data_IF_366767778411
#
_entry.id   IF_366767778411
#
_cell.length_a   1.000
_cell.length_b   1.000
_cell.length_c   1.000
_cell.angle_alpha   90.00
_cell.angle_beta   90.00
_cell.angle_gamma   90.00
#
_symmetry.space_group_name_H-M   'P 1'
#
loop_
_entity.id
_entity.type
_entity.pdbx_description
1 polymer ?
#
# COMPACT_ATOMS: atom_id res chain seq x y z
N UNK A 1 7.18 -25.47 -2.79
CA UNK A 1 6.38 -24.65 -1.54
C UNK A 1 6.59 -23.39 -1.55
N UNK A 2 5.99 -22.09 -1.54
CA UNK A 2 6.07 -20.91 -1.70
C UNK A 2 6.75 -20.59 -0.26
N UNK A 3 8.14 -19.66 0.08
CA UNK A 3 7.93 -19.55 1.01
C UNK A 3 7.23 -17.89 1.46
N UNK A 4 7.13 -17.44 2.67
CA UNK A 4 6.17 -16.45 3.18
C UNK A 4 6.77 -15.64 2.52
N UNK A 5 8.04 -14.89 2.24
CA UNK A 5 8.75 -13.93 1.65
C UNK A 5 8.27 -13.89 -0.30
N UNK A 6 8.46 -15.27 -0.15
CA UNK A 6 7.85 -15.60 -1.92
C UNK A 6 6.69 -15.00 -2.25
N UNK A 7 5.67 -15.46 -1.51
CA UNK A 7 4.24 -15.26 -0.86
C UNK A 7 3.90 -13.66 -1.17
N UNK A 8 4.64 -12.98 -0.44
CA UNK A 8 4.57 -11.55 -0.13
C UNK A 8 5.40 -10.81 -1.33
N UNK A 9 6.04 -11.17 -2.35
CA UNK A 9 6.62 -11.04 -3.23
C UNK A 9 5.98 -10.88 -4.28
N UNK A 10 5.36 -12.25 -4.38
CA UNK A 10 3.86 -11.79 -5.51
C UNK A 10 2.99 -11.08 -4.69
N UNK A 11 2.15 -10.91 -3.54
CA UNK A 11 1.34 -10.04 -3.20
C UNK A 11 2.14 -8.87 -3.64
N UNK A 12 3.26 -8.56 -3.30
CA UNK A 12 3.15 -7.11 -4.06
C UNK A 12 3.23 -6.76 -5.51
N UNK A 13 3.47 -7.83 -6.34
CA UNK A 13 3.86 -7.30 -7.85
C UNK A 13 2.17 -7.46 -8.40
N UNK A 14 1.29 -8.01 -7.37
CA UNK A 14 0.13 -8.28 -8.04
C UNK A 14 -0.52 -6.59 -7.25
N UNK A 15 0.00 -5.84 -6.17
CA UNK A 15 -0.39 -4.94 -5.59
C UNK A 15 -0.19 -4.04 -6.26
N UNK A 16 1.36 -4.19 -7.04
CA UNK A 16 1.98 -2.92 -7.76
C UNK A 16 1.46 -2.77 -9.01
N UNK A 17 1.08 -3.33 -9.90
CA UNK A 17 0.20 -3.46 -11.23
C UNK A 17 -0.46 -2.95 -10.91
N UNK A 18 -1.61 -3.15 -9.77
CA UNK A 18 -2.74 -2.05 -9.72
C UNK A 18 -2.62 -0.70 -9.30
N UNK A 19 -1.83 -0.29 -8.29
CA UNK A 19 -1.30 0.82 -8.00
C UNK A 19 -0.49 1.86 -9.20
N UNK A 20 -0.11 1.41 -10.41
CA UNK A 20 0.28 1.84 -11.35
C UNK A 20 -0.73 2.43 -12.11
N UNK A 21 -1.77 1.85 -12.05
CA UNK A 21 -2.96 2.19 -12.49
C UNK A 21 -3.74 3.28 -11.77
N UNK A 22 -4.01 3.16 -10.70
CA UNK A 22 -4.36 3.91 -9.79
C UNK A 22 -3.46 5.27 -9.90
N UNK A 23 -1.89 5.26 -9.72
CA UNK A 23 -1.33 6.56 -9.90
C UNK A 23 -1.52 7.16 -11.15
N UNK A 24 -1.59 5.99 -12.19
CA UNK A 24 -2.00 6.85 -13.24
C UNK A 24 -3.31 8.36 -13.59
N UNK A 25 -4.41 7.18 -12.52
CA UNK A 25 -5.39 7.84 -12.96
C UNK A 25 -5.57 9.01 -11.86
N UNK A 26 -4.65 8.73 -10.87
CA UNK A 26 -5.06 10.25 -9.55
C UNK A 26 -3.60 11.13 -10.18
N UNK A 27 -2.57 11.41 -11.06
CA UNK A 27 -1.96 12.49 -11.35
C UNK A 27 -2.65 12.64 -12.94
N UNK A 28 -3.91 12.24 -13.14
CA UNK A 28 -4.81 13.42 -14.16
C UNK A 28 -5.61 14.17 -13.24
N UNK A 29 -6.12 13.91 -12.47
CA UNK A 29 -6.82 14.26 -11.49
C UNK A 29 -5.86 15.24 -10.79
N UNK A 30 -5.13 15.20 -9.75
CA UNK A 30 -3.79 16.47 -9.09
C UNK A 30 -2.56 16.30 -9.53
N UNK A 31 -1.53 17.22 -9.46
CA UNK A 31 -0.60 16.59 -9.53
C UNK A 31 -0.05 16.61 -7.73
N UNK A 32 -0.51 17.13 -7.06
CA UNK A 32 -0.06 16.90 -6.01
C UNK A 32 -0.23 15.91 -5.08
N UNK A 33 1.33 15.61 -4.85
CA UNK A 33 1.51 14.28 -4.52
C UNK A 33 1.05 14.07 -2.64
N UNK A 34 0.67 15.12 -2.16
CA UNK A 34 -0.45 14.89 -0.62
C UNK A 34 -1.59 14.27 -0.62
N UNK A 35 -2.12 15.01 -2.05
CA UNK A 35 -3.96 14.42 -2.32
C UNK A 35 -3.77 13.18 -2.54
N UNK A 36 -2.61 12.92 -3.05
CA UNK A 36 -2.76 11.09 -3.94
C UNK A 36 -2.22 10.41 -2.53
N UNK A 37 -1.14 10.72 -1.67
CA UNK A 37 -1.33 9.81 -0.74
C UNK A 37 -2.78 9.64 0.22
N UNK A 38 -3.03 10.96 0.54
CA UNK A 38 -4.03 11.19 1.65
C UNK A 38 -5.12 10.59 0.78
N UNK A 39 -5.67 10.47 -0.51
CA UNK A 39 -6.36 9.51 -1.00
C UNK A 39 -6.60 8.57 -0.86
N UNK A 40 -5.13 7.75 -1.67
CA UNK A 40 -4.98 6.15 -0.75
C UNK A 40 -4.82 5.69 0.35
N UNK A 41 -4.58 6.31 1.88
CA UNK A 41 -4.99 6.05 2.66
C UNK A 41 -6.26 6.11 3.05
N UNK A 42 -6.74 7.10 3.09
CA UNK A 42 -8.15 7.24 3.13
C UNK A 42 -9.15 6.03 2.45
N UNK A 43 -8.90 5.80 1.36
CA UNK A 43 -9.18 5.00 0.76
C UNK A 43 -8.90 3.39 1.15
N UNK A 44 -8.08 3.24 1.93
CA UNK A 44 -8.15 1.94 2.76
C UNK A 44 -8.72 1.78 4.35
N UNK A 45 -9.02 3.12 4.56
CA UNK A 45 -10.15 3.76 6.34
C UNK A 45 -11.45 3.32 5.20
N UNK A 46 -11.59 3.52 4.29
CA UNK A 46 -13.27 3.69 3.72
C UNK A 46 -13.68 1.97 3.58
N UNK A 47 -12.76 1.43 3.12
CA UNK A 47 -12.85 -0.01 2.59
C UNK A 47 -12.69 -1.06 3.80
N UNK A 48 -12.53 -0.45 5.40
CA UNK A 48 -12.85 -1.23 6.78
C UNK A 48 -14.22 0.07 7.38
N UNK A 49 -14.58 0.62 6.66
CA UNK A 49 -15.42 1.41 7.71
C UNK A 49 -16.85 0.33 7.78
N UNK A 50 -16.88 0.42 9.21
CA UNK A 50 -18.22 -0.15 9.73
C UNK A 50 -17.82 -1.60 9.93
N UNK A 51 -16.69 -1.90 9.34
CA UNK A 51 -15.91 -3.61 10.06
C UNK A 51 -15.13 -3.36 10.90
N UNK A 52 -14.16 -2.65 11.03
CA UNK A 52 -12.91 -1.97 12.12
C UNK A 52 -12.59 -0.96 12.83
N UNK A 53 -12.36 -0.69 13.78
CA UNK A 53 -12.29 0.37 14.25
C UNK A 53 -11.15 1.27 13.57
N UNK A 54 -10.74 2.27 13.52
CA UNK A 54 -9.96 3.48 13.18
C UNK A 54 -8.29 2.95 13.72
N UNK A 55 -8.16 2.31 15.09
CA UNK A 55 -6.74 2.25 15.54
C UNK A 55 -6.35 0.41 15.18
N UNK A 56 -7.72 0.13 14.90
CA UNK A 56 -7.02 -1.47 14.06
C UNK A 56 -6.91 -1.32 12.70
N UNK A 57 -7.06 -0.35 11.96
CA UNK A 57 -7.52 -0.47 10.55
C UNK A 57 -5.53 0.35 10.27
N UNK A 58 -5.22 1.41 11.43
CA UNK A 58 -4.13 2.01 11.15
C UNK A 58 -2.81 0.59 11.74
N UNK A 59 -2.87 -0.06 12.49
CA UNK A 59 -2.29 -0.98 12.76
C UNK A 59 -1.83 -2.19 11.48
N UNK A 60 -3.02 -2.47 11.28
CA UNK A 60 -3.02 -2.94 9.81
C UNK A 60 -2.03 -1.70 8.47
N UNK A 61 -2.26 -1.07 8.35
CA UNK A 61 -1.39 -0.11 7.50
C UNK A 61 0.09 -0.06 7.82
N UNK A 62 0.31 -0.22 9.25
CA UNK A 62 1.62 -0.31 9.43
C UNK A 62 2.51 -2.12 9.20
N UNK A 63 1.26 -2.99 9.24
CA UNK A 63 1.60 -4.30 9.09
C UNK A 63 2.24 -4.35 7.72
N UNK A 64 1.39 -3.98 7.06
CA UNK A 64 1.55 -3.93 5.39
C UNK A 64 2.65 -3.03 5.04
N UNK A 65 3.23 -2.07 5.65
CA UNK A 65 4.38 -1.28 5.48
C UNK A 65 5.74 -2.05 5.76
N UNK A 66 5.69 -2.49 6.88
CA UNK A 66 6.86 -3.56 7.41
C UNK A 66 6.85 -4.41 5.83
N UNK A 67 5.33 -5.36 5.45
CA UNK A 67 5.56 -6.52 4.39
C UNK A 67 6.65 -5.54 3.03
N UNK A 68 6.43 -3.89 2.66
CA UNK A 68 6.80 -4.07 1.91
C UNK A 68 7.76 -3.43 1.36
N UNK A 69 8.41 -2.52 2.71
CA UNK A 69 9.55 -1.51 2.85
C UNK A 69 10.35 -2.65 2.42
N UNK A 70 10.96 -3.88 2.53
CA UNK A 70 12.08 -4.33 1.76
C UNK A 70 12.22 -4.33 0.24
N UNK A 71 10.92 -4.26 -0.50
CA UNK A 71 10.60 -4.52 -2.01
C UNK A 71 11.26 -2.81 -2.58
N UNK A 72 11.26 -1.65 -1.67
CA UNK A 72 11.76 -0.56 -2.09
C UNK A 72 13.19 0.08 -1.57
N UNK A 73 13.40 -0.55 -0.22
CA UNK A 73 14.76 0.13 0.51
C UNK A 73 15.84 -0.83 0.48
N UNK A 74 15.58 -2.11 -0.13
CA UNK A 74 16.32 -3.25 0.49
C UNK A 74 17.81 -3.23 -0.62
N UNK A 75 18.13 -2.75 -1.03
CA UNK A 75 18.65 -2.82 -2.03
C UNK A 75 20.11 -2.63 -1.66
N UNK A 76 20.18 -2.24 0.12
CA UNK A 76 21.53 -1.53 0.68
C UNK A 76 20.71 -1.29 2.10
N UNK A 77 21.89 -0.33 2.61
CA UNK A 77 21.65 0.04 3.87
C UNK A 77 21.53 1.45 3.39
N UNK A 78 20.18 1.79 3.94
CA UNK A 78 19.46 3.11 3.42
C UNK A 78 20.21 4.20 4.46
#
# INVERSE_FOLDING_TARGET
MATPTDENFHDYKRAEKKALQILADMKAVTPKKVDIELALLVAIFELHKGALPPETVGAIVQGHLKQILPFYGGKGPV
#
